data_IF_066535702529
#
_entry.id   IF_066535702529
#
_cell.length_a   1.000
_cell.length_b   1.000
_cell.length_c   1.000
_cell.angle_alpha   90.00
_cell.angle_beta   90.00
_cell.angle_gamma   90.00
#
_symmetry.space_group_name_H-M   'P 1'
#
loop_
_entity.id
_entity.type
_entity.pdbx_description
1 polymer ?
#
# COMPACT_ATOMS: atom_id res chain seq x y z
N UNK A 1 -0.88 51.40 80.86
CA UNK A 1 -1.32 50.08 80.77
C UNK A 1 -1.99 49.41 79.88
N UNK A 2 -1.54 47.77 79.48
CA UNK A 2 -2.36 46.83 78.52
C UNK A 2 -3.87 46.98 78.15
N UNK A 3 -3.99 46.18 77.31
CA UNK A 3 -4.52 45.91 76.36
C UNK A 3 -5.80 45.87 75.21
N UNK A 4 -5.52 45.76 73.69
CA UNK A 4 -4.38 45.20 72.93
C UNK A 4 -5.16 46.16 71.43
N UNK A 5 -4.44 45.54 70.58
CA UNK A 5 -4.71 45.81 69.22
C UNK A 5 -4.79 45.06 67.99
N UNK A 6 -5.79 44.16 67.16
CA UNK A 6 -5.32 42.95 66.41
C UNK A 6 -6.36 43.73 65.37
N UNK A 7 -5.42 43.19 64.08
CA UNK A 7 -5.88 43.73 62.57
C UNK A 7 -6.75 43.10 61.88
N UNK A 8 -7.55 43.70 60.96
CA UNK A 8 -8.26 43.38 60.21
C UNK A 8 -6.86 42.72 59.25
N UNK A 9 -7.49 41.63 58.66
CA UNK A 9 -6.89 40.63 57.85
C UNK A 9 -7.57 40.91 56.12
N UNK A 10 -7.39 41.02 54.90
CA UNK A 10 -8.23 41.46 53.89
C UNK A 10 -7.21 40.28 53.12
N UNK A 11 -8.25 38.84 52.84
CA UNK A 11 -7.81 38.06 52.14
C UNK A 11 -8.25 38.66 50.61
N UNK A 12 -7.34 38.84 49.28
CA UNK A 12 -7.48 39.46 48.53
C UNK A 12 -7.89 37.78 47.68
N UNK A 13 -8.71 37.67 46.71
CA UNK A 13 -9.30 36.63 45.83
C UNK A 13 -9.32 36.61 44.26
N UNK A 14 -8.03 35.41 43.95
CA UNK A 14 -7.44 35.45 42.49
C UNK A 14 -8.68 36.19 40.98
N UNK A 15 -8.46 37.27 40.61
CA UNK A 15 -9.14 37.35 39.55
C UNK A 15 -8.07 37.36 38.30
N UNK A 16 -6.96 36.68 38.36
CA UNK A 16 -5.91 36.39 37.05
C UNK A 16 -6.35 34.92 36.35
N UNK A 17 -6.75 33.70 37.25
CA UNK A 17 -6.66 32.40 37.21
C UNK A 17 -7.96 32.10 36.04
N UNK A 18 -9.30 32.53 36.52
CA UNK A 18 -10.66 31.94 35.81
C UNK A 18 -10.03 32.36 34.14
N UNK A 19 -9.75 33.65 34.06
CA UNK A 19 -9.58 34.37 32.23
C UNK A 19 -8.70 33.17 31.67
N UNK A 20 -7.40 32.76 31.81
CA UNK A 20 -6.92 32.14 31.63
C UNK A 20 -7.06 30.47 31.26
N UNK A 21 -8.46 30.02 32.43
CA UNK A 21 -8.85 28.77 32.59
C UNK A 21 -9.44 28.69 30.86
N UNK A 22 -10.53 29.70 31.02
CA UNK A 22 -11.69 29.89 29.73
C UNK A 22 -10.57 29.69 28.80
N UNK A 23 -9.16 30.58 28.16
CA UNK A 23 -8.80 30.65 27.46
C UNK A 23 -8.41 29.68 26.74
N UNK A 24 -7.64 28.91 27.79
CA UNK A 24 -6.78 27.38 27.55
C UNK A 24 -7.94 26.52 27.02
N UNK A 25 -9.17 26.29 27.84
CA UNK A 25 -10.48 25.68 27.31
C UNK A 25 -11.15 25.73 26.18
N UNK A 26 -10.80 27.44 25.47
CA UNK A 26 -11.44 27.57 24.59
C UNK A 26 -10.39 27.20 23.29
N UNK A 27 -8.82 27.32 23.23
CA UNK A 27 -7.92 26.41 22.37
C UNK A 27 -7.48 25.27 22.00
N UNK A 28 -8.08 24.47 23.18
CA UNK A 28 -8.07 23.01 23.10
C UNK A 28 -9.06 22.09 23.15
N UNK A 29 -10.64 23.32 22.36
CA UNK A 29 -11.61 22.72 21.80
C UNK A 29 -11.17 22.97 20.26
N UNK A 30 -10.78 24.02 19.99
CA UNK A 30 -10.27 24.68 18.77
C UNK A 30 -9.23 23.35 18.12
N UNK A 31 -8.13 22.78 18.48
CA UNK A 31 -6.89 21.87 18.50
C UNK A 31 -8.34 20.27 18.15
N UNK A 32 -9.06 20.05 18.94
CA UNK A 32 -10.00 18.74 18.64
C UNK A 32 -10.38 18.88 17.05
N UNK A 33 -11.15 19.91 16.65
CA UNK A 33 -12.02 20.28 15.80
C UNK A 33 -10.81 20.27 14.27
N UNK A 34 -9.92 20.49 14.06
CA UNK A 34 -8.86 20.58 12.99
C UNK A 34 -8.76 18.89 12.39
N UNK A 35 -8.25 17.96 13.00
CA UNK A 35 -8.11 17.17 12.39
C UNK A 35 -9.84 16.43 11.86
N UNK A 36 -10.69 16.40 12.11
CA UNK A 36 -12.34 16.28 11.92
C UNK A 36 -12.76 16.71 10.57
N UNK A 37 -12.88 18.43 10.69
CA UNK A 37 -12.58 18.79 9.29
C UNK A 37 -11.93 18.65 7.89
N UNK A 38 -10.68 18.08 8.62
CA UNK A 38 -9.75 17.86 7.19
C UNK A 38 -10.12 16.10 6.93
N UNK A 39 -10.69 15.75 7.23
CA UNK A 39 -11.26 14.40 7.18
C UNK A 39 -12.44 14.24 6.30
N UNK A 40 -13.34 15.37 6.89
CA UNK A 40 -14.50 15.08 6.31
C UNK A 40 -14.01 15.97 5.18
N UNK A 41 -13.53 16.70 4.82
CA UNK A 41 -13.53 17.46 3.19
C UNK A 41 -12.80 16.41 2.64
N UNK A 42 -11.75 15.63 3.16
CA UNK A 42 -11.16 14.64 1.88
C UNK A 42 -12.19 13.65 1.88
N UNK A 43 -13.38 13.07 2.44
CA UNK A 43 -14.13 12.39 2.74
C UNK A 43 -15.28 12.86 0.81
N UNK A 44 -16.01 13.97 1.64
CA UNK A 44 -16.33 14.62 0.60
C UNK A 44 -16.03 15.04 -0.81
N UNK A 45 -14.74 15.16 -0.87
CA UNK A 45 -13.94 15.24 -2.14
C UNK A 45 -13.68 13.52 -3.07
N UNK A 46 -13.73 12.28 -1.81
CA UNK A 46 -14.01 11.23 -3.01
C UNK A 46 -14.76 11.36 -3.29
N UNK A 47 -16.16 11.14 -2.46
CA UNK A 47 -17.64 11.29 -2.79
C UNK A 47 -18.24 12.39 -3.95
N UNK A 48 -17.24 13.35 -4.45
CA UNK A 48 -17.72 14.42 -5.82
C UNK A 48 -16.93 13.47 -6.82
N UNK A 49 -15.73 13.49 -6.96
CA UNK A 49 -15.02 12.37 -7.74
C UNK A 49 -15.92 10.98 -7.98
N UNK A 50 -16.79 9.98 -7.11
CA UNK A 50 -17.66 9.01 -7.31
C UNK A 50 -18.80 9.69 -7.84
N UNK A 51 -19.31 10.80 -7.74
CA UNK A 51 -20.42 11.21 -8.81
C UNK A 51 -20.16 11.82 -9.74
N UNK A 52 -18.42 12.36 -10.02
CA UNK A 52 -18.34 12.71 -11.32
C UNK A 52 -18.37 11.68 -12.55
N UNK A 53 -17.74 10.62 -11.77
CA UNK A 53 -17.22 9.23 -12.52
C UNK A 53 -18.56 8.84 -12.88
N UNK A 54 -19.61 8.44 -12.35
CA UNK A 54 -20.69 8.04 -12.59
C UNK A 54 -21.65 9.13 -13.62
N UNK A 55 -21.42 9.98 -13.48
CA UNK A 55 -21.83 11.21 -14.62
C UNK A 55 -21.27 11.11 -15.64
N UNK A 56 -19.87 10.66 -15.93
CA UNK A 56 -19.17 10.64 -17.43
C UNK A 56 -19.50 9.15 -18.23
N UNK A 57 -19.93 7.87 -17.03
CA UNK A 57 -19.99 6.69 -18.02
C UNK A 57 -21.98 6.44 -18.54
N UNK A 58 -22.82 7.80 -18.10
CA UNK A 58 -23.91 7.80 -18.66
C UNK A 58 -23.98 8.41 -20.19
N UNK A 59 -22.86 8.80 -20.53
CA UNK A 59 -22.82 9.51 -22.03
C UNK A 59 -22.37 8.83 -23.42
N UNK A 60 -22.27 7.29 -22.79
CA UNK A 60 -21.48 6.32 -23.81
C UNK A 60 -22.35 5.65 -24.66
N UNK A 61 -23.34 5.92 -25.61
CA UNK A 61 -24.02 4.98 -26.57
C UNK A 61 -23.05 3.59 -26.41
N UNK A 62 -23.98 2.31 -26.16
CA UNK A 62 -23.38 1.14 -26.65
C UNK A 62 -22.91 0.85 -28.17
N UNK A 63 -22.14 0.20 -28.99
CA UNK A 63 -21.60 -0.25 -29.69
C UNK A 63 -22.43 -1.71 -30.25
N UNK A 64 -23.07 -1.50 -31.46
CA UNK A 64 -23.30 -2.16 -32.17
C UNK A 64 -23.24 -4.47 -31.64
N UNK A 65 -21.39 -4.40 -31.87
CA UNK A 65 -21.48 -5.72 -31.22
C UNK A 65 -22.15 -6.16 -30.08
N UNK A 66 -22.24 -5.10 -28.79
CA UNK A 66 -22.96 -5.27 -27.59
C UNK A 66 -24.58 -6.08 -28.17
N UNK A 67 -25.18 -5.97 -28.86
CA UNK A 67 -26.38 -5.88 -29.29
C UNK A 67 -26.55 -7.18 -30.18
N UNK A 68 -25.32 -7.68 -30.85
CA UNK A 68 -25.48 -8.93 -31.35
C UNK A 68 -25.29 -10.23 -30.10
N UNK A 69 -24.64 -9.64 -29.29
CA UNK A 69 -24.36 -10.84 -27.77
C UNK A 69 -25.58 -11.21 -27.25
N UNK A 70 -26.19 -9.65 -27.82
CA UNK A 70 -27.52 -9.91 -26.62
C UNK A 70 -28.34 -11.10 -26.92
N UNK A 71 -28.75 -10.88 -28.39
CA UNK A 71 -29.55 -11.90 -29.05
C UNK A 71 -29.27 -13.61 -28.87
N UNK A 72 -28.35 -13.69 -29.03
CA UNK A 72 -27.60 -14.97 -29.38
C UNK A 72 -27.91 -16.02 -28.21
N UNK A 73 -27.82 -15.17 -26.88
CA UNK A 73 -27.92 -15.57 -25.56
C UNK A 73 -29.53 -15.67 -25.00
N UNK A 74 -30.37 -14.85 -26.07
CA UNK A 74 -31.96 -15.33 -25.83
C UNK A 74 -32.52 -16.50 -26.48
N UNK A 75 -31.58 -17.01 -28.06
CA UNK A 75 -31.87 -18.26 -28.48
C UNK A 75 -31.79 -19.24 -28.10
N UNK A 76 -30.73 -19.16 -26.79
CA UNK A 76 -29.92 -20.71 -26.73
C UNK A 76 -31.26 -21.24 -25.34
N UNK A 77 -32.89 -20.79 -24.85
CA UNK A 77 -33.16 -20.69 -23.95
C UNK A 77 -34.54 -21.31 -24.36
N UNK A 78 -34.98 -21.39 -25.40
CA UNK A 78 -36.31 -21.94 -25.85
C UNK A 78 -36.53 -23.96 -26.27
N UNK A 79 -35.47 -24.08 -26.41
CA UNK A 79 -35.26 -25.65 -26.32
C UNK A 79 -34.81 -26.61 -24.83
N UNK A 80 -35.80 -27.07 -24.33
CA UNK A 80 -36.04 -28.59 -23.47
C UNK A 80 -36.64 -28.74 -22.39
N UNK A 81 -37.83 -28.92 -23.12
CA UNK A 81 -39.10 -29.22 -22.10
C UNK A 81 -40.07 -30.31 -22.87
N UNK A 82 -40.05 -31.86 -22.66
CA UNK A 82 -41.03 -32.57 -22.23
C UNK A 82 -40.38 -34.01 -22.84
N UNK A 83 -41.08 -34.93 -22.28
CA UNK A 83 -40.74 -36.22 -22.70
C UNK A 83 -40.75 -37.42 -21.00
N UNK A 84 -41.50 -38.11 -20.45
CA UNK A 84 -41.02 -38.76 -19.67
C UNK A 84 -41.43 -40.60 -19.93
N UNK A 85 -40.36 -41.49 -19.59
CA UNK A 85 -41.44 -42.81 -19.14
C UNK A 85 -40.26 -43.77 -18.48
N UNK A 86 -40.16 -44.21 -17.63
CA UNK A 86 -40.55 -45.76 -17.38
C UNK A 86 -39.01 -47.28 -17.74
N UNK A 87 -38.80 -47.67 -16.19
CA UNK A 87 -38.51 -49.16 -16.12
C UNK A 87 -37.36 -50.19 -16.90
N UNK A 88 -36.11 -50.28 -16.18
CA UNK A 88 -36.27 -51.19 -15.97
C UNK A 88 -34.56 -51.68 -14.77
N UNK A 89 -34.91 -52.29 -13.64
CA UNK A 89 -33.64 -52.74 -12.97
C UNK A 89 -33.74 -54.18 -12.64
N UNK A 90 -32.92 -55.05 -12.53
CA UNK A 90 -31.70 -54.37 -11.29
C UNK A 90 -30.75 -55.59 -11.94
N UNK A 91 -29.33 -55.29 -10.97
CA UNK A 91 -27.99 -56.57 -11.08
C UNK A 91 -26.97 -56.14 -10.17
N UNK A 92 -26.48 -56.33 -9.30
CA UNK A 92 -24.84 -56.55 -8.80
C UNK A 92 -24.53 -55.45 -8.26
N UNK A 93 -23.95 -55.54 -7.21
CA UNK A 93 -22.51 -55.45 -6.46
C UNK A 93 -21.53 -56.44 -6.37
N UNK A 94 -20.48 -56.72 -5.82
CA UNK A 94 -20.23 -56.75 -4.95
C UNK A 94 -18.80 -56.44 -4.31
N UNK A 95 -18.77 -55.64 -3.22
CA UNK A 95 -17.49 -55.63 -2.22
C UNK A 95 -15.97 -56.50 -2.75
N UNK A 96 -14.96 -55.31 -2.26
CA UNK A 96 -13.94 -55.76 -1.12
C UNK A 96 -13.02 -55.45 -1.20
N UNK A 97 -11.78 -55.18 -0.07
CA UNK A 97 -10.84 -55.38 0.11
C UNK A 97 -9.83 -54.08 0.83
N UNK A 98 -9.84 -53.84 2.06
CA UNK A 98 -8.64 -53.32 3.02
C UNK A 98 -7.28 -53.94 2.65
N UNK A 99 -6.13 -53.08 2.39
CA UNK A 99 -4.35 -53.58 2.66
C UNK A 99 -3.55 -52.14 3.12
N UNK A 100 -2.68 -52.97 3.95
CA UNK A 100 -2.12 -51.63 4.88
C UNK A 100 -0.21 -52.47 5.24
N UNK A 101 0.65 -51.13 5.11
CA UNK A 101 1.65 -51.03 5.32
C UNK A 101 2.56 -52.02 5.05
N UNK A 102 4.10 -51.66 4.98
CA UNK A 102 5.30 -52.06 4.25
C UNK A 102 6.45 -51.15 3.97
N UNK A 103 7.37 -50.88 4.97
CA UNK A 103 8.48 -50.06 5.39
C UNK A 103 9.97 -51.04 4.92
N UNK A 104 10.64 -50.40 4.40
CA UNK A 104 12.39 -50.46 4.68
C UNK A 104 12.97 -49.90 3.71
N UNK A 105 14.48 -49.59 3.85
CA UNK A 105 15.47 -48.75 2.94
C UNK A 105 16.39 -50.07 2.49
N UNK A 106 17.30 -49.61 1.94
CA UNK A 106 18.43 -49.55 1.81
C UNK A 106 19.05 -49.24 0.42
N UNK A 107 20.58 -48.73 0.51
CA UNK A 107 21.41 -48.22 -0.64
C UNK A 107 22.20 -49.25 -1.35
N UNK A 108 22.92 -49.44 -2.72
CA UNK A 108 23.45 -49.17 -2.85
C UNK A 108 23.99 -48.66 -4.59
N UNK A 109 25.81 -48.70 -4.87
CA UNK A 109 26.01 -48.27 -5.60
C UNK A 109 26.35 -48.71 -7.29
N UNK A 110 26.10 -47.92 -8.28
CA UNK A 110 26.07 -48.83 -9.61
C UNK A 110 27.58 -49.33 -10.21
N UNK A 111 28.05 -49.24 -11.87
CA UNK A 111 27.27 -48.41 -12.61
C UNK A 111 27.10 -49.01 -14.25
N UNK A 112 26.93 -48.80 -15.11
CA UNK A 112 27.45 -48.88 -16.75
C UNK A 112 26.19 -49.12 -17.54
N UNK A 113 26.31 -48.02 -18.73
CA UNK A 113 26.15 -48.11 -20.00
C UNK A 113 24.46 -48.41 -20.64
N UNK A 114 23.61 -47.78 -20.84
CA UNK A 114 23.12 -46.79 -22.17
C UNK A 114 22.24 -47.54 -23.29
N UNK A 115 21.37 -47.39 -22.88
CA UNK A 115 20.06 -46.99 -24.38
C UNK A 115 19.28 -46.15 -24.02
N UNK A 116 19.15 -44.57 -24.34
CA UNK A 116 18.71 -44.14 -25.49
C UNK A 116 17.73 -43.99 -25.79
N UNK A 117 16.83 -43.17 -25.25
CA UNK A 117 15.69 -41.95 -25.45
C UNK A 117 15.65 -41.37 -24.33
N UNK A 118 16.08 -39.86 -24.65
CA UNK A 118 15.51 -38.97 -25.37
C UNK A 118 13.84 -38.98 -25.36
N UNK A 119 13.31 -37.51 -24.57
CA UNK A 119 13.95 -36.60 -24.79
C UNK A 119 12.88 -34.97 -24.10
N UNK A 120 12.37 -34.93 -22.93
CA UNK A 120 11.33 -33.94 -22.82
C UNK A 120 11.77 -32.90 -22.61
N UNK A 121 13.22 -31.88 -22.43
CA UNK A 121 13.08 -30.42 -22.34
C UNK A 121 11.96 -29.65 -23.04
N UNK A 122 11.02 -29.74 -22.47
CA UNK A 122 9.81 -28.91 -22.96
C UNK A 122 9.74 -27.58 -22.04
N UNK A 123 9.64 -26.44 -23.13
CA UNK A 123 9.62 -25.48 -22.63
C UNK A 123 8.89 -24.84 -21.44
N UNK A 124 9.21 -24.00 -20.40
CA UNK A 124 8.75 -23.56 -19.23
C UNK A 124 7.00 -23.00 -20.05
N UNK A 125 6.40 -23.37 -20.09
CA UNK A 125 4.87 -22.88 -20.65
C UNK A 125 4.37 -21.90 -19.26
N UNK A 126 4.31 -20.91 -19.18
CA UNK A 126 3.82 -19.53 -18.25
C UNK A 126 2.81 -20.15 -18.04
N UNK A 127 2.25 -20.69 -16.91
CA UNK A 127 0.52 -21.22 -16.63
C UNK A 127 -0.37 -19.79 -16.77
N UNK A 128 -1.09 -19.66 -17.38
CA UNK A 128 -1.92 -18.65 -17.67
C UNK A 128 -3.26 -18.68 -16.41
N UNK A 129 -3.92 -17.67 -15.39
CA UNK A 129 -4.60 -17.44 -14.61
C UNK A 129 -5.63 -17.93 -15.15
N UNK A 130 -6.16 -17.01 -16.85
CA UNK A 130 -7.81 -17.26 -17.15
C UNK A 130 -7.71 -18.98 -17.68
N UNK A 131 -6.82 -19.77 -17.80
CA UNK A 131 -6.73 -20.94 -18.20
C UNK A 131 -7.21 -22.15 -16.82
N UNK A 132 -6.56 -21.37 -15.25
CA UNK A 132 -6.57 -22.23 -14.48
C UNK A 132 -8.00 -22.13 -13.44
N UNK A 133 -9.14 -23.18 -13.58
CA UNK A 133 -10.29 -23.13 -13.24
C UNK A 133 -10.29 -22.96 -11.82
N UNK A 134 -9.09 -23.46 -10.99
CA UNK A 134 -9.35 -22.88 -9.22
C UNK A 134 -9.24 -21.17 -9.31
N UNK A 135 -8.31 -20.64 -10.30
CA UNK A 135 -7.86 -19.27 -10.25
C UNK A 135 -9.35 -18.76 -10.38
N UNK A 136 -9.93 -19.24 -11.74
CA UNK A 136 -11.55 -18.63 -12.32
C UNK A 136 -12.25 -18.89 -10.99
N UNK A 137 -12.74 -20.26 -9.90
CA UNK A 137 -13.50 -20.05 -9.28
C UNK A 137 -13.47 -19.31 -7.88
N UNK A 138 -11.96 -19.16 -7.37
CA UNK A 138 -11.54 -18.18 -6.80
C UNK A 138 -12.23 -16.96 -6.93
N UNK A 139 -12.04 -16.39 -8.19
CA UNK A 139 -12.59 -14.84 -8.54
C UNK A 139 -14.16 -15.04 -8.45
N UNK A 140 -14.97 -16.10 -8.65
CA UNK A 140 -16.17 -16.13 -8.54
C UNK A 140 -16.67 -15.98 -7.29
N UNK A 141 -15.96 -16.41 -6.39
CA UNK A 141 -16.05 -16.49 -4.73
C UNK A 141 -15.64 -15.15 -4.40
N UNK A 142 -14.96 -14.76 -4.28
CA UNK A 142 -14.49 -13.58 -4.48
C UNK A 142 -15.98 -12.38 -4.43
N UNK A 143 -16.11 -12.40 -5.72
CA UNK A 143 -17.52 -11.59 -5.92
C UNK A 143 -18.87 -11.79 -5.58
N UNK A 144 -19.02 -12.89 -5.77
CA UNK A 144 -20.54 -13.52 -5.60
C UNK A 144 -20.74 -14.79 -4.49
N UNK A 145 -19.55 -15.37 -3.81
CA UNK A 145 -19.36 -16.50 -2.92
C UNK A 145 -19.77 -16.08 -1.36
N UNK A 146 -19.79 -16.73 -0.65
CA UNK A 146 -19.76 -17.10 1.02
C UNK A 146 -18.31 -16.56 1.17
N UNK A 147 -17.20 -17.57 0.45
CA UNK A 147 -15.53 -17.72 0.80
C UNK A 147 -15.44 -16.47 0.54
N UNK A 148 -15.68 -15.13 0.38
CA UNK A 148 -14.52 -14.59 -0.45
C UNK A 148 -13.22 -14.10 0.54
N UNK A 149 -12.89 -14.25 2.00
CA UNK A 149 -12.01 -14.41 2.66
C UNK A 149 -11.11 -15.59 2.12
N UNK A 150 -11.33 -16.41 2.05
CA UNK A 150 -10.63 -17.58 1.69
C UNK A 150 -10.16 -17.47 0.36
N UNK A 151 -10.78 -17.16 -0.56
CA UNK A 151 -10.89 -16.74 -1.96
C UNK A 151 -9.70 -15.14 -1.90
N UNK A 152 -9.42 -14.28 -1.41
CA UNK A 152 -8.70 -13.48 -0.91
C UNK A 152 -7.56 -13.96 -0.74
N UNK A 153 -7.13 -15.09 -0.12
CA UNK A 153 -5.81 -15.44 0.81
C UNK A 153 -5.65 -16.34 -0.33
N UNK A 154 -6.11 -16.86 -0.96
CA UNK A 154 -5.34 -18.42 -2.04
C UNK A 154 -5.65 -17.40 -3.26
N UNK A 155 -5.99 -16.48 -3.60
CA UNK A 155 -5.21 -15.82 -5.18
C UNK A 155 -4.39 -14.58 -4.34
N UNK A 156 -4.05 -14.13 -3.33
CA UNK A 156 -3.09 -13.44 -2.70
C UNK A 156 -1.70 -14.10 -2.11
N UNK A 157 -1.85 -15.14 -2.38
CA UNK A 157 -0.83 -16.39 -2.40
C UNK A 157 -0.36 -16.51 -4.06
N UNK A 158 -1.08 -16.36 -4.68
CA UNK A 158 -1.44 -17.12 -6.70
C UNK A 158 -0.49 -16.14 -7.00
N UNK A 159 -0.85 -14.51 -6.37
CA UNK A 159 -0.23 -13.68 -7.20
C UNK A 159 0.95 -13.34 -7.93
N UNK A 160 2.15 -14.24 -7.54
CA UNK A 160 3.82 -14.24 -8.08
C UNK A 160 3.95 -15.54 -8.92
N UNK A 161 2.46 -16.49 -9.31
CA UNK A 161 2.65 -17.33 -10.24
C UNK A 161 2.11 -17.50 -11.62
N UNK A 162 1.56 -16.35 -11.55
CA UNK A 162 0.99 -16.14 -12.81
C UNK A 162 0.98 -14.62 -13.33
N UNK A 163 1.74 -14.50 -14.39
CA UNK A 163 1.69 -13.36 -14.68
C UNK A 163 0.68 -12.19 -15.58
N UNK A 164 -0.41 -12.99 -16.16
CA UNK A 164 -1.73 -12.79 -16.24
C UNK A 164 -2.76 -12.35 -15.19
N UNK A 165 -2.54 -12.79 -14.28
CA UNK A 165 -3.20 -12.89 -12.90
C UNK A 165 -4.09 -11.27 -12.78
N UNK A 166 -3.00 -9.96 -12.82
CA UNK A 166 -3.52 -8.77 -13.02
C UNK A 166 -4.87 -8.03 -14.28
N UNK A 167 -4.31 -9.00 -15.30
CA UNK A 167 -5.38 -8.52 -16.06
C UNK A 167 -6.72 -9.41 -15.86
N UNK A 168 -6.73 -10.88 -15.59
CA UNK A 168 -7.59 -11.37 -14.82
C UNK A 168 -8.57 -10.40 -13.98
N UNK A 169 -7.86 -9.99 -13.05
CA UNK A 169 -8.48 -9.44 -11.63
C UNK A 169 -9.40 -7.79 -12.37
N UNK A 170 -8.22 -7.31 -13.11
CA UNK A 170 -9.09 -6.23 -13.84
C UNK A 170 -10.32 -6.37 -14.58
N UNK A 171 -10.04 -7.21 -15.54
CA UNK A 171 -11.51 -7.32 -16.30
C UNK A 171 -12.62 -8.31 -15.90
N UNK A 172 -12.28 -8.86 -15.13
CA UNK A 172 -13.16 -9.39 -14.59
C UNK A 172 -14.14 -9.28 -14.11
N UNK A 173 -15.47 -9.03 -14.17
CA UNK A 173 -16.54 -8.13 -14.34
C UNK A 173 -17.06 -8.19 -12.36
N UNK A 174 -16.82 -7.11 -11.65
CA UNK A 174 -17.42 -7.12 -10.46
C UNK A 174 -16.26 -7.29 -8.94
N UNK A 175 -14.66 -7.95 -9.97
CA UNK A 175 -14.00 -7.85 -8.83
C UNK A 175 -13.20 -6.77 -8.14
N UNK A 176 -12.82 -5.67 -9.26
CA UNK A 176 -12.36 -4.24 -8.68
C UNK A 176 -13.47 -3.53 -7.85
N UNK A 177 -14.40 -3.89 -7.39
CA UNK A 177 -15.58 -3.27 -6.97
C UNK A 177 -15.69 -4.12 -5.54
N UNK A 178 -15.43 -5.31 -5.65
CA UNK A 178 -15.39 -6.70 -4.05
C UNK A 178 -13.98 -6.07 -3.54
N UNK A 179 -12.80 -5.39 -4.70
CA UNK A 179 -11.33 -5.12 -3.47
C UNK A 179 -11.79 -3.98 -2.62
N UNK A 180 -12.47 -2.86 -3.68
CA UNK A 180 -12.79 -1.77 -3.56
C UNK A 180 -13.90 -1.82 -1.77
N UNK A 181 -14.64 -2.85 -2.00
CA UNK A 181 -15.67 -3.05 -1.19
C UNK A 181 -14.71 -3.86 0.42
N UNK A 182 -14.00 -4.50 0.47
CA UNK A 182 -13.30 -4.98 1.17
C UNK A 182 -12.46 -3.60 2.19
N UNK A 183 -11.96 -2.69 1.28
CA UNK A 183 -11.00 -1.44 1.78
C UNK A 183 -12.42 -0.76 2.47
N UNK A 184 -13.17 -0.42 1.90
CA UNK A 184 -13.91 0.66 2.53
C UNK A 184 -15.21 0.28 3.76
N UNK A 185 -14.80 -1.47 3.92
CA UNK A 185 -15.15 -2.14 5.31
C UNK A 185 -14.54 -1.82 6.31
N UNK A 186 -13.49 -1.00 6.41
CA UNK A 186 -12.39 -1.10 6.88
C UNK A 186 -12.47 0.24 7.67
N UNK A 187 -12.92 1.50 6.94
CA UNK A 187 -13.09 2.69 7.19
C UNK A 187 -13.66 3.03 8.94
N UNK A 188 -14.57 2.48 9.35
CA UNK A 188 -15.35 2.44 10.80
C UNK A 188 -14.38 2.01 11.91
N UNK A 189 -13.61 1.60 11.39
CA UNK A 189 -12.54 0.59 12.52
C UNK A 189 -11.10 1.90 12.48
N UNK A 190 -11.13 2.98 11.53
CA UNK A 190 -10.32 3.70 11.97
C UNK A 190 -10.09 5.09 12.98
N UNK A 191 -11.53 5.34 13.20
CA UNK A 191 -11.86 6.01 14.30
C UNK A 191 -13.15 5.95 14.34
N UNK A 192 -13.44 5.32 16.05
CA UNK A 192 -11.82 4.94 16.82
C UNK A 192 -11.10 3.77 16.15
N UNK A 193 -10.08 3.62 17.08
CA UNK A 193 -8.83 2.79 16.69
C UNK A 193 -9.07 1.15 16.82
N UNK A 194 -10.18 0.68 16.67
CA UNK A 194 -10.41 -0.69 16.99
C UNK A 194 -10.20 -1.59 15.63
N UNK A 195 -9.38 -1.23 14.96
CA UNK A 195 -8.89 -2.88 13.94
C UNK A 195 -8.29 -3.78 14.88
N UNK A 196 -9.20 -5.18 14.19
CA UNK A 196 -8.44 -6.65 14.61
C UNK A 196 -7.68 -7.09 13.91
N UNK A 197 -6.90 -7.88 14.40
CA UNK A 197 -5.86 -9.20 13.33
C UNK A 197 -6.58 -9.34 12.66
N UNK A 198 -7.58 -9.79 12.69
CA UNK A 198 -8.22 -10.77 11.28
C UNK A 198 -8.62 -9.93 10.16
N UNK A 199 -9.20 -8.81 10.67
CA UNK A 199 -10.04 -7.88 9.85
C UNK A 199 -8.83 -7.07 8.99
N UNK A 200 -7.70 -6.88 9.82
CA UNK A 200 -6.61 -6.45 9.17
C UNK A 200 -5.76 -7.24 8.09
N UNK A 201 -5.60 -8.38 8.48
CA UNK A 201 -5.47 -9.52 7.34
C UNK A 201 -5.66 -9.68 6.27
N UNK A 202 -7.31 -9.81 6.51
CA UNK A 202 -8.61 -9.79 5.29
C UNK A 202 -8.23 -9.04 4.33
N UNK A 203 -8.10 -7.41 4.68
CA UNK A 203 -7.90 -6.41 4.04
C UNK A 203 -6.53 -6.13 2.97
N UNK A 204 -5.39 -6.76 4.36
CA UNK A 204 -3.75 -6.85 3.54
C UNK A 204 -4.66 -7.66 2.51
N UNK A 205 -4.61 -8.94 2.69
CA UNK A 205 -5.26 -9.94 1.22
C UNK A 205 -5.49 -9.02 -0.37
N UNK A 206 -6.61 -8.28 0.10
CA UNK A 206 -7.09 -7.39 -0.87
C UNK A 206 -6.43 -5.82 -1.46
N UNK A 207 -5.65 -5.96 -0.61
CA UNK A 207 -4.47 -4.93 -0.98
C UNK A 207 -3.35 -5.65 -1.73
N UNK A 208 -2.84 -6.49 -1.27
CA UNK A 208 -1.51 -7.65 -2.20
C UNK A 208 -2.15 -7.90 -3.68
N UNK A 209 -3.79 -7.93 -3.62
CA UNK A 209 -3.97 -7.80 -5.27
C UNK A 209 -4.44 -7.08 -5.94
N UNK A 210 -4.33 -5.91 -5.10
CA UNK A 210 -4.71 -4.67 -5.59
C UNK A 210 -2.99 -3.96 -6.28
N UNK A 211 -2.11 -4.68 -5.16
CA UNK A 211 -0.84 -4.07 -5.24
C UNK A 211 -0.01 -5.35 -6.58
N UNK A 212 -0.45 -5.95 -7.36
CA UNK A 212 -0.13 -6.60 -8.42
C UNK A 212 -1.09 -6.39 -9.30
N UNK A 213 -2.63 -5.48 -9.48
CA UNK A 213 -3.34 -4.84 -10.55
C UNK A 213 -2.57 -3.55 -10.82
N UNK A 214 -1.87 -2.62 -9.65
CA UNK A 214 -0.81 -1.75 -9.97
C UNK A 214 0.25 -1.90 -10.50
N UNK A 215 1.03 -3.43 -10.38
CA UNK A 215 2.19 -3.59 -10.97
C UNK A 215 2.41 -4.11 -12.22
N UNK A 216 1.43 -4.39 -12.85
CA UNK A 216 0.95 -4.70 -14.54
C UNK A 216 0.95 -4.01 -15.51
N UNK A 217 1.27 -3.87 -16.24
CA UNK A 217 2.46 -2.64 -17.06
C UNK A 217 0.40 -2.26 -17.88
N UNK A 218 0.06 -2.99 -18.38
CA UNK A 218 -1.14 -2.88 -18.63
C UNK A 218 -2.59 -2.37 -17.88
N UNK A 219 -2.54 -2.89 -16.79
CA UNK A 219 -3.62 -2.24 -15.99
C UNK A 219 -3.40 -1.03 -15.27
N UNK A 220 -1.98 -0.64 -15.18
CA UNK A 220 -1.61 0.23 -14.29
C UNK A 220 -1.99 1.64 -14.48
N UNK A 221 -1.94 2.06 -15.91
CA UNK A 221 -2.76 3.30 -16.56
C UNK A 221 -4.06 3.36 -15.94
N UNK A 222 -5.10 2.20 -15.82
CA UNK A 222 -6.67 2.30 -16.14
C UNK A 222 -6.95 2.08 -14.18
N UNK A 223 -5.97 1.57 -13.45
CA UNK A 223 -5.88 1.66 -12.07
C UNK A 223 -5.27 2.77 -11.17
N UNK A 224 -4.70 4.00 -12.03
CA UNK A 224 -4.37 5.06 -11.44
C UNK A 224 -5.42 6.42 -11.89
N UNK A 225 -5.87 6.08 -13.55
CA UNK A 225 -6.99 7.02 -14.08
C UNK A 225 -8.53 6.64 -13.27
N UNK A 226 -8.33 5.35 -12.92
CA UNK A 226 -9.81 5.03 -11.78
C UNK A 226 -9.18 5.70 -10.14
N UNK A 227 -8.15 6.40 -9.95
CA UNK A 227 -7.69 7.01 -8.81
C UNK A 227 -7.99 5.88 -7.01
N UNK A 228 -8.08 4.80 -7.50
CA UNK A 228 -8.14 3.80 -6.69
C UNK A 228 -6.91 3.63 -5.27
N UNK A 229 -5.80 4.63 -5.57
CA UNK A 229 -4.85 5.24 -4.98
C UNK A 229 -5.03 6.02 -3.50
N UNK A 230 -6.43 6.43 -3.57
CA UNK A 230 -7.16 7.55 -3.14
C UNK A 230 -7.29 6.67 -1.96
N UNK A 231 -8.55 5.47 -2.14
CA UNK A 231 -9.05 5.10 -0.86
C UNK A 231 -7.71 4.10 0.31
N UNK A 232 -6.47 4.33 -0.65
CA UNK A 232 -5.46 3.96 0.97
C UNK A 232 -5.34 5.05 1.62
N UNK A 233 -5.21 6.48 1.31
CA UNK A 233 -5.51 7.14 1.99
C UNK A 233 -5.49 7.89 3.46
N UNK A 234 -6.54 7.52 4.14
CA UNK A 234 -7.02 6.79 4.91
C UNK A 234 -6.52 5.84 5.95
N UNK A 235 -6.10 4.94 5.60
CA UNK A 235 -4.65 3.78 6.20
C UNK A 235 -3.75 4.75 6.28
N UNK A 236 -2.75 5.05 5.68
CA UNK A 236 -1.63 5.93 5.57
C UNK A 236 -1.55 6.42 6.91
N UNK A 237 -2.77 7.45 6.94
CA UNK A 237 -3.15 8.71 7.93
C UNK A 237 -3.33 7.87 9.26
N UNK A 238 -3.17 7.17 9.31
CA UNK A 238 -3.58 6.21 10.49
C UNK A 238 -2.21 6.57 11.71
N UNK A 239 -2.08 6.44 12.82
CA UNK A 239 -1.17 7.11 13.69
C UNK A 239 -1.12 5.49 15.07
N UNK A 240 -1.92 4.69 14.90
CA UNK A 240 -1.94 3.46 16.39
C UNK A 240 -0.68 2.42 16.13
N UNK A 241 -0.17 2.38 16.40
CA UNK A 241 1.74 1.68 16.52
C UNK A 241 1.03 -0.09 17.05
N UNK A 242 -0.62 0.20 17.04
CA UNK A 242 -0.50 -1.21 17.21
C UNK A 242 -0.45 -2.26 15.92
N UNK A 243 -0.29 -3.52 15.92
CA UNK A 243 0.35 -4.51 14.95
C UNK A 243 -0.41 -4.63 13.79
N UNK A 244 -1.88 -4.41 13.45
CA UNK A 244 -3.11 -4.02 12.74
C UNK A 244 -2.83 -2.78 11.84
N UNK A 245 -2.85 -2.10 12.59
CA UNK A 245 -2.41 -0.90 11.86
C UNK A 245 -1.14 -0.58 11.18
N UNK A 246 0.25 -0.79 11.85
CA UNK A 246 1.63 -1.11 11.01
C UNK A 246 1.29 -2.20 9.81
N UNK A 247 0.59 -3.07 10.45
CA UNK A 247 1.03 -4.37 8.68
C UNK A 247 -0.05 -3.67 7.92
N UNK A 248 -1.33 -3.17 8.32
CA UNK A 248 -1.93 -2.14 7.00
C UNK A 248 -1.54 -1.21 6.62
N UNK A 249 -0.84 -0.31 7.11
CA UNK A 249 0.32 0.74 6.70
C UNK A 249 1.14 0.03 5.50
N UNK A 250 1.76 -0.55 5.88
CA UNK A 250 2.98 -1.00 5.33
C UNK A 250 2.25 -1.96 4.11
N UNK A 251 0.82 -2.29 3.76
CA UNK A 251 0.76 -2.95 2.82
C UNK A 251 0.03 -2.15 2.20
N UNK A 252 -0.50 -1.03 2.14
CA UNK A 252 -0.80 0.32 1.87
C UNK A 252 0.10 0.70 0.53
N UNK A 253 1.37 1.10 1.56
CA UNK A 253 2.56 1.54 1.27
C UNK A 253 3.15 0.67 0.04
N UNK A 254 3.23 -0.44 -0.28
CA UNK A 254 3.26 -1.83 -0.83
C UNK A 254 2.58 -1.47 -2.53
N UNK A 255 1.19 -1.19 -2.50
CA UNK A 255 0.06 -0.52 -3.86
C UNK A 255 1.45 1.14 -4.09
N UNK A 256 1.18 1.71 -3.33
CA UNK A 256 1.90 3.09 -3.76
C UNK A 256 3.15 2.60 -4.44
N UNK A 257 3.99 2.27 -3.55
CA UNK A 257 5.35 1.68 -4.10
C UNK A 257 5.31 0.49 -5.73
N UNK A 258 4.78 0.04 -5.38
CA UNK A 258 4.36 -0.71 -6.98
C UNK A 258 4.22 -0.10 -8.22
N UNK A 259 3.23 0.90 -7.94
CA UNK A 259 3.18 2.14 -8.60
C UNK A 259 4.82 2.78 -9.21
N UNK A 260 4.95 3.74 -8.76
CA UNK A 260 5.96 4.52 -8.39
C UNK A 260 7.86 3.93 -9.03
N UNK A 261 7.50 2.35 -9.00
CA UNK A 261 8.54 1.54 -9.12
C UNK A 261 9.19 1.95 -10.44
N UNK A 262 8.11 1.97 -11.40
CA UNK A 262 8.33 2.16 -13.20
C UNK A 262 8.64 3.32 -13.46
N UNK A 263 8.95 4.57 -12.63
CA UNK A 263 9.24 5.69 -13.12
C UNK A 263 8.50 6.37 -13.90
N UNK A 264 7.37 6.19 -13.93
CA UNK A 264 6.07 7.33 -15.04
C UNK A 264 6.09 7.91 -14.11
N UNK A 265 6.08 9.59 -15.41
CA UNK A 265 5.78 10.48 -15.00
C UNK A 265 4.50 10.96 -14.43
N UNK A 266 3.29 10.31 -15.17
CA UNK A 266 2.00 10.42 -15.27
C UNK A 266 1.98 9.76 -13.71
N UNK A 267 2.33 9.01 -12.87
CA UNK A 267 2.00 8.38 -11.67
C UNK A 267 2.55 9.39 -10.54
N UNK A 268 4.19 10.16 -10.85
CA UNK A 268 4.42 11.07 -10.40
C UNK A 268 3.35 11.98 -10.19
N UNK A 269 3.32 12.95 -10.91
CA UNK A 269 2.06 13.77 -11.32
C UNK A 269 1.07 13.76 -10.76
N UNK A 270 0.31 12.25 -10.76
CA UNK A 270 -1.17 12.22 -9.82
C UNK A 270 -0.57 12.16 -8.64
N UNK A 271 0.25 11.77 -8.11
CA UNK A 271 0.97 11.29 -6.53
C UNK A 271 1.12 12.61 -5.52
N UNK A 272 1.69 13.92 -6.87
CA UNK A 272 2.07 15.23 -6.45
C UNK A 272 0.92 16.12 -6.31
N UNK A 273 -0.44 16.02 -6.58
CA UNK A 273 -2.00 16.70 -6.56
C UNK A 273 -2.39 15.51 -5.76
N UNK A 274 -2.06 14.95 -5.03
CA UNK A 274 -2.83 14.26 -3.89
C UNK A 274 -2.43 14.17 -2.80
N UNK A 275 -0.81 14.59 -2.22
CA UNK A 275 -0.71 14.91 -0.80
C UNK A 275 0.18 13.40 -0.55
N UNK A 276 0.90 12.56 -1.39
CA UNK A 276 1.41 11.63 -0.48
C UNK A 276 3.08 12.01 0.25
N UNK A 277 3.13 12.89 -0.25
CA UNK A 277 4.43 13.44 0.61
C UNK A 277 4.43 13.41 2.04
N UNK A 278 3.31 14.58 2.60
CA UNK A 278 2.98 14.74 4.03
C UNK A 278 2.40 12.81 4.63
N UNK A 279 2.04 12.49 3.86
CA UNK A 279 1.58 10.98 4.43
C UNK A 279 2.71 10.12 4.58
N UNK A 280 3.49 10.37 3.78
CA UNK A 280 5.59 9.43 3.48
C UNK A 280 6.30 10.17 4.96
N UNK A 281 6.17 11.22 4.41
CA UNK A 281 7.01 12.06 5.84
C UNK A 281 6.50 11.77 7.36
N UNK A 282 5.08 11.67 7.83
CA UNK A 282 4.37 11.12 8.77
C UNK A 282 4.96 9.45 9.05
N UNK A 283 5.05 8.67 8.19
CA UNK A 283 5.66 7.27 8.16
C UNK A 283 7.20 7.33 8.71
N UNK A 284 7.70 7.89 7.37
CA UNK A 284 9.43 7.51 7.91
C UNK A 284 9.57 8.56 9.08
N UNK A 285 8.85 9.43 9.90
CA UNK A 285 9.24 9.80 11.43
C UNK A 285 9.12 9.20 12.40
N UNK A 286 7.91 8.57 12.04
CA UNK A 286 7.43 7.50 13.53
C UNK A 286 7.08 6.06 13.05
N UNK A 287 7.28 5.42 12.37
CA UNK A 287 6.62 4.24 11.89
C UNK A 287 7.92 3.05 12.25
N UNK A 288 7.59 1.68 11.85
CA UNK A 288 8.70 0.36 11.96
C UNK A 288 9.51 0.88 10.96
N UNK A 289 10.97 0.22 11.05
CA UNK A 289 11.79 0.46 10.31
C UNK A 289 11.29 0.13 8.55
N UNK A 290 10.55 -1.18 8.57
CA UNK A 290 9.96 -1.44 7.45
C UNK A 290 8.77 -0.60 6.68
N UNK A 291 7.88 -0.24 7.03
CA UNK A 291 7.61 0.78 6.87
C UNK A 291 8.17 2.31 6.53
N UNK A 292 9.07 2.64 7.00
CA UNK A 292 10.28 3.54 7.18
C UNK A 292 10.65 3.31 5.53
N UNK A 293 10.87 2.43 5.06
CA UNK A 293 11.73 1.66 4.38
C UNK A 293 11.07 2.16 2.36
N UNK A 294 9.68 1.58 2.58
CA UNK A 294 8.87 2.04 1.64
C UNK A 294 8.58 3.18 1.16
N UNK A 295 7.99 3.81 2.39
CA UNK A 295 7.97 5.29 2.11
C UNK A 295 9.04 6.14 1.95
N UNK A 296 10.48 6.08 2.11
CA UNK A 296 11.49 6.92 1.84
C UNK A 296 11.66 6.56 0.23
N UNK A 297 11.08 5.10 -0.20
CA UNK A 297 11.44 4.51 -1.44
C UNK A 297 10.50 5.40 -2.56
N UNK A 298 9.42 6.01 -1.73
CA UNK A 298 8.22 6.16 -2.77
C UNK A 298 8.85 7.60 -2.76
N UNK A 299 9.09 8.61 -1.34
CA UNK A 299 9.67 9.66 -1.40
C UNK A 299 10.75 10.10 -2.56
N UNK A 300 12.02 9.22 -2.69
CA UNK A 300 12.87 8.82 -3.46
C UNK A 300 12.40 8.87 -4.64
N UNK A 301 11.76 8.43 -5.27
CA UNK A 301 11.22 8.04 -7.03
C UNK A 301 10.55 9.40 -7.04
N UNK A 302 9.52 10.34 -6.08
CA UNK A 302 9.37 11.30 -6.64
C UNK A 302 10.07 12.42 -6.71
N UNK A 303 10.99 12.65 -5.76
CA UNK A 303 12.66 13.18 -5.83
C UNK A 303 13.35 12.92 -7.40
N UNK A 304 13.45 11.67 -7.76
CA UNK A 304 14.32 11.50 -9.23
C UNK A 304 13.84 12.01 -10.38
N UNK A 305 12.24 12.50 -10.19
CA UNK A 305 11.31 12.87 -10.82
C UNK A 305 11.86 14.77 -11.12
N UNK A 306 12.03 15.07 -12.08
CA UNK A 306 12.35 16.50 -12.36
C UNK A 306 10.54 17.41 -11.74
N UNK A 307 9.54 17.05 -12.16
CA UNK A 307 8.65 17.11 -11.65
C UNK A 307 8.49 17.39 -10.20
N UNK A 308 8.78 16.63 -9.56
CA UNK A 308 8.43 15.82 -7.95
C UNK A 308 10.19 16.53 -6.92
N UNK A 309 11.02 17.33 -7.62
CA UNK A 309 12.03 17.57 -7.16
C UNK A 309 11.65 19.50 -7.43
N UNK A 310 11.04 19.59 -8.34
CA UNK A 310 10.48 21.23 -8.56
C UNK A 310 9.50 21.24 -7.36
N UNK A 311 8.69 20.61 -7.31
CA UNK A 311 7.73 20.80 -6.22
C UNK A 311 7.98 20.63 -4.83
N UNK A 312 8.87 19.78 -4.34
CA UNK A 312 9.62 19.92 -3.00
C UNK A 312 10.37 21.47 -2.94
N UNK A 313 11.00 21.53 -3.95
CA UNK A 313 11.82 22.96 -3.44
C UNK A 313 10.73 23.94 -4.09
N UNK A 314 9.95 24.02 -5.06
CA UNK A 314 9.18 25.07 -4.84
C UNK A 314 8.66 25.98 -3.85
N UNK A 315 8.51 26.02 -2.35
CA UNK A 315 8.80 26.54 -1.64
C UNK A 315 9.49 26.02 -0.62
N UNK A 316 10.04 26.87 0.35
CA UNK A 316 11.02 26.94 1.73
C UNK A 316 10.41 25.90 2.68
N UNK A 317 9.03 25.85 3.13
CA UNK A 317 8.41 25.64 3.62
C UNK A 317 8.12 23.65 3.40
N UNK A 318 8.13 23.46 2.10
CA UNK A 318 8.18 21.85 1.45
C UNK A 318 9.40 21.28 1.66
N UNK A 319 10.54 22.22 1.10
CA UNK A 319 11.69 21.59 1.32
C UNK A 319 12.41 21.27 2.74
N UNK A 320 12.03 22.43 3.70
CA UNK A 320 12.36 22.42 4.80
C UNK A 320 11.60 21.24 5.90
N UNK A 321 10.51 20.75 5.37
CA UNK A 321 9.72 19.84 6.09
C UNK A 321 10.25 18.25 5.57
N UNK A 322 11.09 18.25 4.28
CA UNK A 322 11.16 17.16 3.72
C UNK A 322 12.84 16.67 4.30
N UNK A 323 14.05 18.29 4.39
CA UNK A 323 15.10 18.28 5.29
C UNK A 323 14.91 17.70 6.36
N UNK A 324 13.73 18.44 7.29
CA UNK A 324 13.86 17.74 8.72
C UNK A 324 13.62 16.28 9.22
N UNK A 325 12.84 15.78 8.50
CA UNK A 325 12.30 14.64 8.30
C UNK A 325 13.57 13.48 8.12
N UNK A 326 14.25 13.83 6.94
CA UNK A 326 15.48 13.08 6.02
C UNK A 326 16.94 13.37 7.47
N UNK A 327 16.61 14.67 8.18
CA UNK A 327 17.61 14.75 9.16
C UNK A 327 17.86 13.42 10.53
N UNK A 328 16.29 13.78 10.98
CA UNK A 328 15.57 12.93 11.94
C UNK A 328 16.64 11.68 11.65
N UNK A 329 15.87 11.11 10.38
CA UNK A 329 16.22 9.57 10.31
C UNK A 329 17.81 9.36 10.17
N UNK A 330 18.86 10.58 9.75
CA UNK A 330 20.13 10.26 10.14
C UNK A 330 20.63 10.47 11.64
N UNK A 331 19.74 11.38 12.50
CA UNK A 331 19.92 11.08 13.93
C UNK A 331 20.13 9.75 14.64
N UNK A 332 18.78 9.39 13.90
CA UNK A 332 18.45 8.17 14.40
C UNK A 332 19.00 6.75 13.90
N UNK A 333 19.62 7.00 13.03
CA UNK A 333 20.58 5.83 12.51
C UNK A 333 21.79 5.67 12.73
N UNK A 334 22.49 6.96 13.06
CA UNK A 334 23.89 7.15 14.09
C UNK A 334 23.93 6.73 15.63
N UNK A 335 22.51 5.82 15.84
CA UNK A 335 22.20 5.52 17.12
C UNK A 335 21.67 3.77 16.82
N UNK A 336 21.04 3.50 16.04
CA UNK A 336 20.26 2.22 15.14
C UNK A 336 20.72 2.04 13.84
N UNK A 337 22.31 1.81 13.28
CA UNK A 337 22.59 1.49 11.90
C UNK A 337 21.48 0.47 11.51
N UNK A 338 20.73 1.23 10.13
CA UNK A 338 19.90 0.75 8.87
C UNK A 338 20.46 1.19 7.96
N UNK A 339 20.93 0.28 7.10
CA UNK A 339 22.23 0.53 6.51
C UNK A 339 20.84 0.82 4.48
N UNK A 340 19.96 0.30 4.65
CA UNK A 340 18.80 0.24 3.70
C UNK A 340 18.26 1.23 3.21
N UNK A 341 17.90 1.63 5.18
CA UNK A 341 17.47 3.39 4.88
C UNK A 341 17.98 4.61 5.00
N UNK A 342 19.63 4.53 5.21
CA UNK A 342 20.91 5.39 4.75
C UNK A 342 21.00 5.47 3.26
N UNK A 343 21.25 4.22 2.38
CA UNK A 343 20.80 4.44 0.93
C UNK A 343 20.00 5.50 0.30
N UNK A 344 18.98 5.24 0.54
CA UNK A 344 17.77 5.88 0.43
C UNK A 344 17.81 7.42 0.46
N UNK A 345 18.08 7.89 2.25
CA UNK A 345 18.35 9.05 2.60
C UNK A 345 19.67 10.04 1.77
N UNK A 346 20.69 9.30 1.50
CA UNK A 346 21.87 10.40 0.48
C UNK A 346 21.32 9.96 -0.51
N UNK A 347 20.53 9.42 -1.01
CA UNK A 347 20.03 9.00 -2.44
C UNK A 347 18.98 10.49 -2.59
N UNK A 348 18.74 10.84 -1.63
CA UNK A 348 17.72 12.07 -1.56
C UNK A 348 18.16 13.43 -1.29
N UNK A 349 18.96 13.17 -0.34
CA UNK A 349 20.08 14.13 -0.12
C UNK A 349 20.68 14.96 -1.38
N UNK A 350 21.18 14.14 -2.44
CA UNK A 350 21.92 14.07 -2.95
C UNK A 350 21.14 14.71 -4.34
N UNK A 351 19.66 14.24 -4.65
CA UNK A 351 18.92 15.25 -5.32
C UNK A 351 19.01 15.93 -4.83
N UNK A 352 18.27 16.13 -3.60
CA UNK A 352 17.93 17.58 -3.14
C UNK A 352 19.25 18.70 -3.38
N UNK A 353 20.49 18.59 -3.47
CA UNK A 353 21.33 19.43 -4.34
C UNK A 353 21.34 19.75 -5.57
N UNK A 354 20.51 19.33 -6.04
CA UNK A 354 20.93 19.49 -7.77
C UNK A 354 19.65 20.82 -8.01
N UNK A 355 18.82 21.08 -6.89
CA UNK A 355 18.05 22.35 -6.76
C UNK A 355 18.90 23.15 -6.12
N UNK A 356 19.22 24.35 -6.83
CA UNK A 356 20.24 25.84 -6.50
C UNK A 356 19.73 26.42 -4.91
N UNK A 357 18.86 26.59 -4.75
CA UNK A 357 18.19 26.96 -3.34
C UNK A 357 18.16 26.26 -2.29
N UNK A 358 17.68 24.79 -2.82
CA UNK A 358 18.01 23.60 -1.51
C UNK A 358 19.28 23.41 -1.58
N UNK A 359 20.30 23.00 -2.31
CA UNK A 359 21.84 23.16 -2.22
C UNK A 359 22.34 24.58 -1.45
N UNK A 360 21.61 25.61 -1.69
CA UNK A 360 22.52 26.60 -0.80
C UNK A 360 21.86 26.34 0.55
N UNK A 361 21.10 25.75 0.93
CA UNK A 361 20.14 25.59 2.24
C UNK A 361 21.11 24.44 2.82
N UNK A 362 21.17 23.61 2.50
CA UNK A 362 21.83 22.01 2.52
C UNK A 362 22.92 22.14 3.12
N UNK A 363 23.88 23.15 2.72
CA UNK A 363 25.40 23.82 3.38
C UNK A 363 25.16 23.83 4.77
N UNK A 364 24.13 24.35 5.65
CA UNK A 364 24.07 24.37 6.47
C UNK A 364 23.63 22.96 7.77
N UNK A 365 22.16 22.54 6.55
CA UNK A 365 21.19 21.11 7.20
C UNK A 365 21.64 20.28 7.07
N UNK A 366 22.57 19.74 6.39
CA UNK A 366 23.25 18.25 5.92
C UNK A 366 23.67 17.73 7.57
N UNK A 367 23.39 16.96 8.35
CA UNK A 367 23.60 16.43 9.21
C UNK A 367 25.61 16.25 9.62
N UNK A 368 25.94 16.16 10.73
CA UNK A 368 27.55 16.28 10.80
C UNK A 368 27.68 14.62 10.48
N UNK A 369 26.82 13.89 11.38
CA UNK A 369 27.30 12.10 11.18
C UNK A 369 27.21 11.96 9.82
N UNK A 370 26.42 12.43 8.62
CA UNK A 370 26.57 12.35 7.08
C UNK A 370 28.21 12.76 6.36
N UNK A 371 28.85 13.83 7.28
CA UNK A 371 30.25 14.73 7.33
C UNK A 371 31.40 13.96 7.65
N UNK A 372 31.13 13.41 8.87
CA UNK A 372 32.19 12.78 9.78
C UNK A 372 32.48 10.47 9.05
N UNK A 373 33.01 10.08 10.19
CA UNK A 373 32.97 8.90 9.70
C UNK A 373 32.11 7.89 11.04
N UNK A 374 30.92 8.34 10.87
CA UNK A 374 29.87 7.42 11.65
C UNK A 374 29.59 6.34 10.87
N UNK A 375 28.96 6.82 9.46
CA UNK A 375 28.55 5.97 8.56
C UNK A 375 29.70 5.16 7.75
N UNK A 376 30.84 5.21 8.40
CA UNK A 376 32.25 4.50 7.47
C UNK A 376 32.31 2.92 7.16
N UNK A 377 31.82 2.38 8.46
CA UNK A 377 31.26 0.98 8.37
C UNK A 377 30.08 0.39 8.31
N UNK A 378 29.23 1.03 8.03
CA UNK A 378 27.75 1.14 7.69
C UNK A 378 27.40 1.11 6.12
N UNK A 379 28.61 1.48 5.33
CA UNK A 379 28.89 1.95 4.02
C UNK A 379 30.31 0.78 3.34
N UNK A 380 30.24 0.28 4.50
CA UNK A 380 32.05 -0.29 4.26
C UNK A 380 31.49 -1.37 2.72
N UNK A 381 30.55 -1.94 2.82
CA UNK A 381 29.90 -3.22 1.85
C UNK A 381 28.89 -2.32 0.76
N UNK A 382 28.59 -1.10 0.55
CA UNK A 382 27.62 -0.51 -0.10
C UNK A 382 28.66 0.86 -0.99
N UNK A 383 29.57 0.45 -1.90
CA UNK A 383 30.71 1.41 -2.79
C UNK A 383 29.32 2.19 -3.45
N UNK A 384 28.27 2.04 -3.91
CA UNK A 384 27.12 3.06 -4.53
C UNK A 384 26.71 3.90 -3.65
N UNK A 385 26.21 3.49 -2.35
CA UNK A 385 26.05 4.27 -1.23
C UNK A 385 27.07 5.56 -0.80
N UNK A 386 28.37 5.08 -1.16
CA UNK A 386 29.72 5.75 -0.56
C UNK A 386 30.06 6.71 -1.54
N UNK A 387 29.66 6.31 -3.01
CA UNK A 387 29.85 7.65 -3.98
C UNK A 387 29.07 8.74 -3.75
N UNK A 388 27.17 8.18 -3.64
CA UNK A 388 26.43 9.41 -3.46
C UNK A 388 26.75 9.97 -2.18
N UNK A 389 27.13 9.84 -1.29
CA UNK A 389 27.57 10.77 -0.17
C UNK A 389 28.92 11.32 -0.58
N UNK A 390 30.00 11.00 -1.45
CA UNK A 390 31.07 11.86 -1.62
C UNK A 390 30.98 13.27 -2.53
N UNK A 391 29.52 12.00 -3.35
CA UNK A 391 29.31 13.57 -4.50
C UNK A 391 28.81 14.59 -4.02
N UNK A 392 27.54 13.97 -2.88
CA UNK A 392 26.63 15.17 -2.15
C UNK A 392 27.34 16.00 -1.37
N UNK A 393 28.56 15.74 -0.53
CA UNK A 393 29.73 16.43 0.48
C UNK A 393 30.33 17.46 -0.64
N UNK A 394 31.03 17.03 -1.86
CA UNK A 394 31.12 17.72 -2.90
C UNK A 394 30.41 18.68 -3.67
N UNK A 395 29.54 18.80 -3.90
CA UNK A 395 28.00 19.92 -4.15
C UNK A 395 27.88 20.69 -2.84
N UNK A 396 27.92 20.14 -1.58
CA UNK A 396 27.10 21.15 -0.83
C UNK A 396 28.49 21.85 0.48
N UNK A 397 29.59 21.43 0.27
CA UNK A 397 30.61 22.02 0.64
C UNK A 397 31.41 23.38 -0.21
#
# INVERSE_FOLDING_TARGET
MYNNRQQFDLGGVDAPNQQRTYQSQFLNQQQHQQPNLALSQQLQAAAAVTAAVNHQNQQSQPTMASQLMSQRVQASKATLKDGNSENMMPGNSPSNGSGASGNSSNNNRGPTRRSQEAGEEGGAATRKAVEDEKICSWIVELTYGPNKEEALLELGKKREYYDDLALVLWNSYGVMTALLEEIISIYPYLSPQNLTTPASNRVCNALALLQCVASHPETRAAFLHAQIPLFLYPFLNTSSKQRPFEYLRLTSLGVIGALVKNDSPEVIQFLLTTEIIPLCLKIMESSSELSKTVAIFIVQKILMDDSGLAYVCQTYERFDAVSNVLKLMIDQMAVNPAPRLLRHVIRCYLRLADNADARSALKERVPQSLRDHTFDRVLADDPTAKKNLSQLLYTVM
#
